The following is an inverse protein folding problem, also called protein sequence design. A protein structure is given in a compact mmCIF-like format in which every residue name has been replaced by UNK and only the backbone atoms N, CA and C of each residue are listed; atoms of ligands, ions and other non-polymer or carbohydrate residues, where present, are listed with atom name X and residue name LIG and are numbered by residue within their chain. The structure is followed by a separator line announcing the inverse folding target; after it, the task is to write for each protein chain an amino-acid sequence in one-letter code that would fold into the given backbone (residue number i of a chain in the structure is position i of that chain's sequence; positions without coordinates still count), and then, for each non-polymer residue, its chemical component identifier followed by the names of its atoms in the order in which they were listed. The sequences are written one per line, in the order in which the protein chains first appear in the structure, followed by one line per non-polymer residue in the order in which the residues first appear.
data_IF_209440836120
#
_entry.id   IF_209440836120
#
_cell.length_a   1.000
_cell.length_b   1.000
_cell.length_c   1.000
_cell.angle_alpha   90.00
_cell.angle_beta   90.00
_cell.angle_gamma   90.00
#
_symmetry.space_group_name_H-M   'P 1'
#
loop_
_entity.id
_entity.type
_entity.pdbx_description
1 polymer ?
#
# COMPACT_ATOMS: atom_id res chain seq x y z
N UNK A 1 -6.96 21.52 -12.99
CA UNK A 1 -6.46 21.18 -11.34
C UNK A 1 -5.27 20.95 -11.27
N UNK A 2 -4.83 20.06 -11.12
CA UNK A 2 -3.50 19.71 -11.09
C UNK A 2 -2.47 20.93 -11.47
N UNK A 3 -2.42 21.83 -12.92
CA UNK A 3 -1.53 22.50 -12.94
C UNK A 3 -2.05 23.78 -11.58
N UNK A 4 -3.40 23.78 -11.64
CA UNK A 4 -3.53 24.80 -10.27
C UNK A 4 -2.55 24.48 -8.91
N UNK A 5 -2.82 23.46 -8.41
CA UNK A 5 -2.32 22.74 -7.52
C UNK A 5 -0.44 22.96 -7.19
N UNK A 6 0.34 22.50 -8.63
CA UNK A 6 1.50 22.67 -9.06
C UNK A 6 2.05 24.54 -8.69
N UNK A 7 0.85 25.00 -9.27
CA UNK A 7 1.79 26.18 -9.39
C UNK A 7 1.37 27.32 -7.80
N UNK A 8 0.04 26.42 -6.94
CA UNK A 8 0.13 27.15 -5.31
C UNK A 8 0.69 26.43 -4.79
N UNK A 9 2.18 25.26 -5.17
CA UNK A 9 2.76 24.75 -3.93
C UNK A 9 3.65 24.97 -4.24
N UNK A 10 3.71 25.36 -5.69
CA UNK A 10 5.84 25.33 -6.27
C UNK A 10 6.33 26.52 -7.08
N UNK A 11 4.94 27.65 -7.61
CA UNK A 11 5.17 28.47 -7.70
C UNK A 11 4.11 28.75 -9.17
N UNK A 12 4.78 29.79 -9.74
CA UNK A 12 3.80 29.91 -10.82
C UNK A 12 4.72 29.05 -12.56
N UNK A 13 5.44 29.53 -12.45
CA UNK A 13 6.27 28.60 -13.59
C UNK A 13 6.80 26.85 -13.45
N UNK A 14 6.08 26.39 -12.55
CA UNK A 14 6.35 25.16 -12.29
C UNK A 14 5.90 24.26 -13.44
N UNK A 15 4.90 24.47 -13.85
CA UNK A 15 4.38 23.29 -14.81
C UNK A 15 5.19 23.42 -15.91
N UNK A 16 6.38 24.65 -16.54
CA UNK A 16 6.83 25.09 -17.62
C UNK A 16 7.84 24.39 -17.71
N UNK A 17 8.88 24.58 -16.29
CA UNK A 17 9.99 23.82 -15.79
C UNK A 17 9.72 21.86 -15.92
N UNK A 18 8.02 21.84 -15.43
CA UNK A 18 7.91 20.40 -15.56
C UNK A 18 8.27 19.50 -17.14
N UNK A 19 7.33 20.39 -17.41
CA UNK A 19 7.16 20.57 -19.29
C UNK A 19 8.72 20.38 -19.64
N UNK A 20 9.70 21.13 -19.51
CA UNK A 20 11.04 21.14 -19.73
C UNK A 20 12.05 19.56 -19.80
N UNK A 21 11.53 18.95 -18.76
CA UNK A 21 12.20 17.79 -18.18
C UNK A 21 11.71 16.97 -18.68
N UNK A 22 10.56 16.47 -19.55
CA UNK A 22 9.69 16.19 -20.30
C UNK A 22 10.39 15.49 -21.77
N UNK A 23 10.45 14.15 -21.96
CA UNK A 23 11.13 13.70 -23.51
C UNK A 23 9.98 13.82 -24.24
N UNK A 24 8.45 13.96 -23.89
CA UNK A 24 7.45 13.90 -24.33
C UNK A 24 6.04 14.41 -23.83
N UNK A 25 5.22 15.77 -24.44
CA UNK A 25 4.45 15.79 -23.48
C UNK A 25 2.70 15.73 -24.31
N UNK A 26 1.94 14.78 -23.62
CA UNK A 26 0.59 14.50 -24.12
C UNK A 26 -0.77 15.26 -23.39
N UNK A 27 -1.65 15.73 -24.41
CA UNK A 27 -2.87 16.19 -24.47
C UNK A 27 -3.79 14.81 -23.45
N UNK A 28 -4.37 15.26 -22.12
CA UNK A 28 -4.94 14.77 -21.43
C UNK A 28 -6.54 13.88 -22.37
N UNK A 29 -6.67 14.62 -23.69
CA UNK A 29 -7.87 13.73 -24.34
C UNK A 29 -7.53 12.89 -25.63
N UNK A 30 -5.91 13.16 -25.77
CA UNK A 30 -5.40 12.43 -26.81
C UNK A 30 -5.06 11.06 -26.74
N UNK A 31 -6.31 10.01 -27.19
CA UNK A 31 -6.58 8.79 -26.46
C UNK A 31 -5.62 7.76 -28.22
N UNK A 32 -5.39 8.51 -28.82
CA UNK A 32 -4.07 8.00 -29.62
C UNK A 32 -2.80 8.42 -29.27
N UNK A 33 -2.55 8.95 -27.90
CA UNK A 33 -1.09 8.94 -28.43
C UNK A 33 -0.31 7.60 -27.64
N UNK A 34 0.54 6.74 -28.12
CA UNK A 34 1.55 5.93 -27.88
C UNK A 34 1.70 5.26 -26.42
N UNK A 35 1.13 6.11 -25.89
CA UNK A 35 1.21 5.51 -24.18
C UNK A 35 -0.02 4.74 -24.06
N UNK A 36 -1.23 5.38 -24.68
CA UNK A 36 -2.48 4.16 -24.39
C UNK A 36 -2.66 3.01 -24.92
N UNK A 37 -1.02 2.52 -25.47
CA UNK A 37 -0.82 1.09 -26.17
C UNK A 37 0.20 0.50 -25.43
N UNK A 38 -0.24 -1.14 -25.00
CA UNK A 38 0.87 -1.74 -24.53
C UNK A 38 2.15 -2.25 -25.59
N UNK A 39 2.07 -1.56 -26.58
CA UNK A 39 3.46 -2.29 -27.48
C UNK A 39 4.30 -0.84 -27.37
N UNK A 40 3.82 0.43 -26.44
CA UNK A 40 4.58 1.38 -26.06
C UNK A 40 6.03 0.78 -25.15
N UNK A 41 7.33 1.32 -25.36
CA UNK A 41 8.43 0.28 -24.33
C UNK A 41 8.61 1.52 -23.18
N UNK A 42 7.20 1.29 -22.47
CA UNK A 42 7.83 2.10 -20.63
C UNK A 42 7.99 1.36 -19.60
N UNK A 43 8.42 1.16 -18.99
CA UNK A 43 8.96 0.09 -17.29
C UNK A 43 7.93 0.46 -16.81
N UNK A 44 6.83 1.18 -16.77
CA UNK A 44 5.86 1.56 -15.63
C UNK A 44 5.17 2.67 -15.42
N UNK A 45 4.08 3.48 -14.78
CA UNK A 45 3.87 4.91 -14.74
C UNK A 45 3.60 5.19 -13.49
N UNK A 46 3.72 6.02 -12.97
CA UNK A 46 3.59 6.92 -11.82
C UNK A 46 2.42 8.55 -12.21
N UNK A 47 1.38 7.96 -11.06
CA UNK A 47 0.80 9.04 -11.30
C UNK A 47 0.57 10.15 -10.16
N UNK A 48 1.25 11.45 -10.12
CA UNK A 48 1.91 12.41 -9.18
C UNK A 48 1.35 13.62 -9.34
N UNK A 49 0.46 14.45 -8.57
CA UNK A 49 -0.59 13.50 -7.63
C UNK A 49 -1.37 12.44 -8.14
N UNK A 50 -2.03 11.82 -7.70
CA UNK A 50 -3.49 11.31 -7.83
C UNK A 50 -4.38 11.43 -7.06
N UNK A 51 -5.19 12.32 -7.81
CA UNK A 51 -6.40 12.75 -7.28
C UNK A 51 -7.15 11.86 -6.96
N UNK A 52 -8.28 11.95 -6.13
CA UNK A 52 -8.95 10.42 -5.98
C UNK A 52 -10.27 10.14 -6.92
N UNK A 53 -10.42 11.43 -7.97
CA UNK A 53 -11.41 10.93 -9.11
C UNK A 53 -10.14 9.95 -10.13
N UNK A 54 -9.11 10.43 -10.28
CA UNK A 54 -8.29 9.83 -11.17
C UNK A 54 -7.98 8.42 -10.52
N UNK A 55 -7.72 8.26 -9.02
CA UNK A 55 -7.73 7.10 -8.03
C UNK A 55 -8.89 5.92 -8.56
N UNK A 56 -10.18 6.69 -9.01
CA UNK A 56 -11.67 5.98 -8.74
C UNK A 56 -11.70 5.51 -10.58
N UNK A 57 -11.47 6.25 -10.80
CA UNK A 57 -11.26 5.89 -12.46
C UNK A 57 -10.24 5.01 -13.23
N UNK A 58 -9.32 4.82 -12.75
CA UNK A 58 -8.09 3.82 -12.43
C UNK A 58 -8.64 2.53 -11.85
N UNK A 59 -9.28 2.32 -10.61
CA UNK A 59 -9.58 1.28 -9.80
C UNK A 59 -10.91 0.82 -10.42
N UNK A 60 -12.07 1.62 -11.09
CA UNK A 60 -12.91 1.20 -11.98
C UNK A 60 -12.43 1.07 -13.60
N UNK A 61 -11.32 1.28 -13.63
CA UNK A 61 -11.07 0.60 -15.31
C UNK A 61 -11.91 1.54 -16.02
N UNK A 62 -11.93 2.84 -16.01
CA UNK A 62 -13.35 3.79 -16.90
C UNK A 62 -12.39 4.27 -17.93
N UNK A 63 -10.97 4.41 -17.79
CA UNK A 63 -10.26 4.70 -19.32
C UNK A 63 -10.97 5.60 -19.86
N UNK A 64 -11.34 6.80 -19.42
CA UNK A 64 -12.17 8.11 -19.54
C UNK A 64 -11.45 9.21 -19.82
N UNK A 65 -9.95 8.91 -20.15
CA UNK A 65 -9.02 10.27 -20.81
C UNK A 65 -7.18 9.57 -20.43
N UNK A 66 -6.50 9.73 -21.32
CA UNK A 66 -5.07 9.40 -21.64
C UNK A 66 -4.61 9.03 -20.46
N UNK A 67 -5.11 9.78 -18.90
CA UNK A 67 -4.30 9.27 -17.73
C UNK A 67 -4.95 7.95 -17.76
N UNK A 68 -6.27 7.66 -17.44
CA UNK A 68 -6.80 6.37 -16.82
C UNK A 68 -6.45 5.32 -17.74
N UNK A 69 -6.47 5.62 -19.34
CA UNK A 69 -5.96 4.48 -20.19
C UNK A 69 -4.62 3.92 -19.85
N UNK A 70 -4.12 5.29 -20.18
CA UNK A 70 -2.45 4.63 -20.14
C UNK A 70 -2.26 3.69 -18.61
N UNK A 71 -2.64 4.00 -17.43
CA UNK A 71 -2.43 3.81 -16.35
C UNK A 71 -3.59 2.17 -16.67
N UNK A 72 -4.42 1.93 -17.32
CA UNK A 72 -5.13 0.72 -17.52
C UNK A 72 -4.68 -0.66 -18.61
N UNK A 73 -3.70 0.26 -19.05
CA UNK A 73 -2.68 -0.35 -19.93
C UNK A 73 -1.23 -0.95 -19.00
N UNK A 74 -0.85 0.03 -18.31
CA UNK A 74 0.16 -0.73 -17.30
C UNK A 74 -0.50 -1.91 -16.23
N UNK A 75 -1.67 -2.13 -15.92
CA UNK A 75 -2.56 -3.27 -14.80
C UNK A 75 -2.07 -4.43 -16.06
N UNK A 76 -3.01 -4.53 -17.36
CA UNK A 76 -3.04 -5.34 -18.19
C UNK A 76 -1.74 -5.97 -18.67
N UNK A 77 -0.64 -4.93 -18.87
CA UNK A 77 0.64 -5.61 -19.12
C UNK A 77 1.33 -5.63 -18.10
N UNK A 78 0.69 -6.13 -16.63
CA UNK A 78 1.30 -6.03 -15.55
C UNK A 78 2.63 -5.62 -15.44
N UNK A 79 2.72 -4.30 -16.00
CA UNK A 79 3.90 -3.24 -15.72
C UNK A 79 4.06 -2.40 -13.90
N UNK A 80 4.66 -2.12 -13.63
CA UNK A 80 4.67 -1.53 -11.86
C UNK A 80 3.89 0.01 -12.40
N UNK A 81 2.60 0.03 -11.66
CA UNK A 81 1.95 1.55 -11.63
C UNK A 81 1.77 2.04 -10.07
N UNK A 82 2.27 3.16 -9.92
CA UNK A 82 2.54 3.80 -8.83
C UNK A 82 1.21 4.86 -8.42
N UNK A 83 0.65 4.59 -7.64
CA UNK A 83 -0.42 5.89 -7.34
C UNK A 83 -0.35 7.14 -5.82
N UNK A 84 0.33 8.32 -6.51
CA UNK A 84 0.32 8.83 -5.42
C UNK A 84 -0.52 9.50 -4.95
N UNK A 85 -1.45 8.92 -4.00
CA UNK A 85 -3.01 9.19 -3.60
C UNK A 85 -2.50 10.78 -2.82
N UNK A 86 -2.83 12.02 -2.60
CA UNK A 86 -2.69 12.62 -1.78
C UNK A 86 -4.07 13.55 -1.33
N UNK A 87 -4.66 13.13 -0.50
CA UNK A 87 -6.41 13.37 -0.16
C UNK A 87 -6.02 13.19 1.62
N UNK A 88 -6.43 14.19 2.12
CA UNK A 88 -7.05 14.59 3.94
C UNK A 88 -7.03 15.22 4.38
N UNK A 89 -8.60 14.83 4.92
CA UNK A 89 -9.07 13.28 5.18
C UNK A 89 -9.66 12.51 4.35
N UNK A 90 -9.16 11.39 4.22
CA UNK A 90 -9.66 9.95 3.21
C UNK A 90 -10.94 9.73 4.15
N UNK A 91 -12.23 9.57 2.38
CA UNK A 91 -13.33 9.44 2.61
C UNK A 91 -13.21 7.65 2.45
N UNK A 92 -14.48 6.78 2.82
CA UNK A 92 -14.68 5.17 2.63
C UNK A 92 -14.46 4.88 1.10
N UNK A 93 -14.95 5.70 0.25
CA UNK A 93 -14.74 5.79 -1.03
C UNK A 93 -13.57 5.70 -1.55
N UNK A 94 -12.77 6.35 -1.00
CA UNK A 94 -11.01 6.63 -1.32
C UNK A 94 -10.83 5.11 -0.92
N UNK A 95 -10.63 5.26 0.11
CA UNK A 95 -10.13 3.66 0.74
C UNK A 95 -10.46 2.55 -0.51
N UNK A 96 -11.73 2.34 -0.72
CA UNK A 96 -12.05 1.45 -1.30
C UNK A 96 -11.60 1.39 -2.70
N UNK A 97 -11.44 2.34 -3.32
CA UNK A 97 -10.49 2.67 -4.91
C UNK A 97 -9.31 2.61 -4.53
N UNK A 98 -8.46 2.65 -3.53
CA UNK A 98 -7.35 2.31 -3.11
C UNK A 98 -7.29 1.02 -3.12
N UNK A 99 -7.89 0.18 -2.90
CA UNK A 99 -7.80 -1.58 -2.61
C UNK A 99 -8.56 -1.78 -3.98
N UNK A 100 -8.62 -1.59 -4.38
CA UNK A 100 -9.40 -1.97 -6.05
C UNK A 100 -8.79 -1.87 -6.84
N UNK A 101 -7.70 -0.77 -6.97
CA UNK A 101 -6.59 -0.07 -7.49
C UNK A 101 -5.26 -1.39 -7.21
N UNK A 102 -5.04 -1.41 -5.91
CA UNK A 102 -4.25 -2.82 -4.92
C UNK A 102 -4.79 -3.81 -6.24
N UNK A 103 -5.83 -4.52 -5.57
CA UNK A 103 -6.21 -5.60 -6.15
C UNK A 103 -5.22 -5.47 -8.06
N UNK A 104 -5.88 -4.94 -8.94
CA UNK A 104 -5.18 -4.80 -10.06
C UNK A 104 -3.69 -5.01 -10.07
N UNK A 105 -2.99 -4.60 -8.96
CA UNK A 105 -1.86 -4.63 -9.32
C UNK A 105 -0.95 -3.39 -9.32
N UNK A 106 -1.79 -2.16 -9.13
CA UNK A 106 -1.33 -0.96 -8.68
C UNK A 106 -0.76 -1.73 -6.74
N UNK A 107 0.48 -0.36 -6.93
CA UNK A 107 1.40 0.08 -5.42
C UNK A 107 0.37 1.22 -4.91
N UNK A 108 -0.44 0.85 -4.20
CA UNK A 108 -0.83 2.06 -2.54
C UNK A 108 -0.11 1.55 -1.78
N UNK A 109 0.32 3.28 -1.46
CA UNK A 109 1.28 3.03 0.07
C UNK A 109 2.50 3.46 -0.34
N UNK A 110 3.16 3.58 -1.52
CA UNK A 110 4.34 3.82 -1.50
C UNK A 110 4.96 5.58 -0.91
N UNK A 111 3.89 6.09 -0.50
CA UNK A 111 4.49 7.11 0.46
C UNK A 111 4.43 7.06 1.57
N UNK A 112 5.01 5.82 2.36
CA UNK A 112 5.44 5.17 3.84
C UNK A 112 6.95 5.53 3.00
N UNK A 113 7.53 4.74 1.85
CA UNK A 113 9.05 5.00 1.76
C UNK A 113 10.14 5.80 1.51
N UNK A 114 8.79 6.98 1.03
CA UNK A 114 9.09 8.36 0.59
C UNK A 114 8.88 9.02 2.00
N UNK A 115 8.00 9.22 3.11
CA UNK A 115 8.61 9.61 4.11
C UNK A 115 9.19 9.02 5.02
N UNK A 116 9.96 7.97 5.02
CA UNK A 116 11.15 7.26 5.55
C UNK A 116 12.01 7.86 5.01
N UNK A 117 12.38 7.99 3.94
CA UNK A 117 13.28 8.45 3.71
C UNK A 117 13.55 9.98 3.51
N UNK A 118 12.66 10.72 4.32
CA UNK A 118 12.50 12.59 4.26
C UNK A 118 12.89 13.12 3.21
N UNK A 119 11.84 12.62 2.31
CA UNK A 119 11.92 13.21 1.34
C UNK A 119 10.15 13.76 1.00
N UNK A 120 10.67 14.88 1.24
CA UNK A 120 9.46 15.62 1.48
C UNK A 120 8.98 16.57 0.03
N UNK A 121 7.89 15.90 -0.34
CA UNK A 121 7.19 16.06 -1.71
C UNK A 121 6.72 18.07 -1.58
N UNK A 122 6.58 18.11 -0.17
CA UNK A 122 5.60 19.54 0.18
C UNK A 122 6.89 20.78 -0.42
N UNK A 123 7.75 20.56 -0.14
CA UNK A 123 9.22 21.90 -0.47
C UNK A 123 10.10 21.22 -1.27
N UNK A 124 10.06 21.11 -2.87
CA UNK A 124 10.65 21.45 -3.99
C UNK A 124 10.60 20.30 -4.77
N UNK A 125 9.17 20.52 -5.75
CA UNK A 125 9.05 19.56 -6.98
C UNK A 125 10.05 20.39 -7.92
N UNK A 126 11.50 20.83 -8.01
CA UNK A 126 12.11 20.94 -9.13
C UNK A 126 12.88 20.49 -9.08
N UNK A 127 13.26 18.87 -8.50
CA UNK A 127 14.51 18.03 -8.16
C UNK A 127 13.74 16.77 -8.63
N UNK A 128 14.46 16.09 -9.64
CA UNK A 128 14.36 14.91 -9.80
C UNK A 128 14.53 13.79 -8.83
N UNK A 129 13.95 12.56 -8.96
CA UNK A 129 13.66 11.59 -7.95
C UNK A 129 15.43 11.14 -7.19
N UNK A 130 16.49 11.12 -8.42
CA UNK A 130 17.90 11.01 -8.50
C UNK A 130 17.95 12.44 -7.69
N UNK A 131 18.18 13.79 -7.36
CA UNK A 131 18.45 14.44 -6.56
C UNK A 131 17.62 14.74 -5.27
N UNK A 132 16.71 13.83 -5.33
CA UNK A 132 15.62 13.99 -4.13
C UNK A 132 16.24 12.87 -3.53
N UNK A 133 16.60 12.03 -3.87
CA UNK A 133 17.19 10.82 -3.05
C UNK A 133 18.65 11.43 -2.86
N UNK A 134 19.72 12.26 -3.81
CA UNK A 134 20.74 12.57 -3.25
C UNK A 134 20.90 13.41 -1.97
N UNK A 135 19.93 14.30 -1.96
CA UNK A 135 19.87 15.25 -0.82
C UNK A 135 19.66 14.83 0.78
N UNK A 136 18.92 13.67 0.80
CA UNK A 136 18.22 12.91 1.58
C UNK A 136 19.56 12.20 2.28
N UNK A 137 21.00 11.94 1.30
CA UNK A 137 21.87 11.08 1.95
C UNK A 137 21.79 9.60 0.63
N UNK A 138 20.55 9.67 0.35
CA UNK A 138 20.06 8.26 -0.32
C UNK A 138 20.80 8.28 -1.72
N UNK A 139 20.95 6.54 -1.79
CA UNK A 139 21.54 6.60 -3.16
C UNK A 139 20.02 6.05 -4.21
N UNK A 140 19.61 6.38 -5.47
CA UNK A 140 18.81 6.24 -5.93
C UNK A 140 18.28 4.94 -6.68
N UNK A 141 19.10 3.90 -6.63
CA UNK A 141 19.63 2.83 -6.25
C UNK A 141 19.22 2.14 -5.24
N UNK A 142 19.56 2.56 -4.09
CA UNK A 142 18.79 2.02 -2.33
C UNK A 142 17.19 2.22 -2.03
N UNK A 143 17.01 3.65 -3.10
CA UNK A 143 15.32 3.89 -2.37
C UNK A 143 14.44 2.87 -3.48
N UNK A 144 14.68 2.59 -4.97
CA UNK A 144 14.23 1.56 -6.05
C UNK A 144 14.69 -0.12 -5.62
N UNK A 145 15.65 -0.12 -4.68
CA UNK A 145 15.73 -0.98 -4.17
C UNK A 145 14.90 -1.63 -3.00
N UNK A 146 14.90 -0.80 -1.96
CA UNK A 146 14.18 -0.92 -0.90
C UNK A 146 13.04 -0.70 -1.40
N UNK A 147 12.41 -0.40 -2.72
CA UNK A 147 10.67 -0.67 -3.30
C UNK A 147 10.29 -2.35 -3.68
N UNK A 148 11.88 -2.39 -3.98
CA UNK A 148 12.59 -3.53 -4.85
C UNK A 148 12.31 -4.94 -3.30
N UNK A 149 12.80 -4.42 -2.29
CA UNK A 149 13.26 -5.83 -1.32
C UNK A 149 12.28 -5.73 -0.76
N UNK A 150 11.01 -4.96 -0.49
CA UNK A 150 9.76 -4.97 0.24
C UNK A 150 9.03 -5.85 -0.88
N UNK A 151 9.03 -6.29 -2.47
CA UNK A 151 8.57 -7.05 -3.33
C UNK A 151 9.28 -8.53 -3.13
N UNK A 152 10.50 -8.39 -2.96
CA UNK A 152 11.86 -9.62 -3.28
C UNK A 152 11.47 -10.15 -2.12
N UNK A 153 11.54 -9.55 -0.90
CA UNK A 153 11.20 -10.06 0.94
C UNK A 153 10.14 -11.10 0.31
N UNK A 154 9.26 -10.63 0.41
CA UNK A 154 7.75 -11.53 0.59
C UNK A 154 7.81 -12.58 -1.09
N UNK A 155 8.66 -12.62 -1.76
CA UNK A 155 8.42 -13.47 -3.20
C UNK A 155 9.88 -14.41 -2.82
N UNK A 156 10.92 -13.58 -2.15
CA UNK A 156 12.72 -14.62 -2.40
C UNK A 156 12.43 -15.68 -1.28
N UNK A 157 11.62 -15.41 -0.22
CA UNK A 157 11.36 -16.77 0.99
C UNK A 157 10.20 -17.81 0.38
N UNK A 158 9.98 -17.21 -0.28
CA UNK A 158 7.97 -17.89 -0.75
C UNK A 158 8.08 -19.15 -0.95
N UNK A 159 8.00 -20.41 -0.91
CA UNK A 159 8.31 -21.65 -1.89
C UNK A 159 7.24 -21.32 -2.79
N UNK A 160 7.96 -21.94 -4.21
CA UNK A 160 7.21 -21.93 -5.37
C UNK A 160 6.09 -23.20 -5.42
N UNK A 161 6.35 -24.10 -4.61
CA UNK A 161 5.64 -25.44 -4.79
C UNK A 161 3.98 -24.70 -3.79
N UNK A 162 3.23 -25.28 -4.13
CA UNK A 162 1.74 -24.68 -3.06
C UNK A 162 1.66 -25.29 -1.93
N UNK A 163 2.27 -26.56 -1.83
CA UNK A 163 2.11 -27.01 -0.42
C UNK A 163 3.63 -26.38 0.56
N UNK A 164 4.30 -26.16 0.27
CA UNK A 164 5.28 -25.44 0.79
C UNK A 164 5.08 -23.94 1.10
N UNK A 165 4.66 -23.33 -0.27
CA UNK A 165 4.00 -22.14 -0.03
C UNK A 165 2.64 -21.99 1.05
N UNK A 166 1.98 -23.33 0.95
CA UNK A 166 0.89 -23.12 2.02
C UNK A 166 1.55 -23.43 3.42
N UNK A 167 2.70 -23.89 3.31
CA UNK A 167 3.15 -23.99 4.77
C UNK A 167 4.17 -22.88 5.57
N UNK A 168 4.43 -22.05 4.40
CA UNK A 168 5.14 -21.04 4.66
C UNK A 168 4.25 -19.92 5.04
N UNK A 169 2.78 -19.86 4.15
CA UNK A 169 2.14 -18.72 4.86
C UNK A 169 0.98 -19.12 6.68
N UNK A 170 0.95 -20.13 6.77
CA UNK A 170 0.70 -20.81 8.12
C UNK A 170 1.97 -20.07 8.75
N UNK A 171 3.20 -21.02 8.65
CA UNK A 171 3.94 -20.52 9.89
C UNK A 171 4.51 -18.95 9.92
N UNK A 172 5.04 -18.32 8.84
CA UNK A 172 5.44 -17.04 8.70
C UNK A 172 4.76 -16.24 8.79
N UNK A 173 3.43 -15.89 8.53
CA UNK A 173 2.46 -14.98 8.83
C UNK A 173 0.75 -15.37 9.93
N UNK A 174 0.40 -16.79 9.39
CA UNK A 174 -0.78 -16.97 10.71
C UNK A 174 -0.34 -16.62 11.75
N UNK A 175 0.53 -17.62 12.56
CA UNK A 175 1.15 -17.57 13.61
C UNK A 175 1.48 -16.70 14.15
N UNK A 176 2.62 -16.15 13.35
CA UNK A 176 3.13 -14.51 13.76
C UNK A 176 2.27 -13.49 14.06
N UNK A 177 1.39 -13.32 13.17
CA UNK A 177 -0.17 -12.66 13.56
C UNK A 177 -0.84 -12.57 15.18
N UNK A 178 -1.02 -13.99 14.94
CA UNK A 178 -1.50 -14.59 16.34
C UNK A 178 -0.92 -14.53 17.69
N UNK A 179 0.54 -14.36 17.27
CA UNK A 179 1.39 -14.44 18.76
C UNK A 179 1.49 -12.41 18.93
N UNK A 180 1.90 -12.00 17.81
CA UNK A 180 1.83 -10.39 17.72
C UNK A 180 0.36 -9.48 18.26
N UNK A 181 -0.15 -9.88 17.73
CA UNK A 181 -1.89 -9.27 18.29
C UNK A 181 -1.92 -9.72 19.82
N UNK A 182 -1.38 -11.29 20.32
CA UNK A 182 -1.35 -11.55 21.50
C UNK A 182 -0.68 -10.55 22.54
N UNK A 183 0.32 -9.88 21.72
CA UNK A 183 1.43 -9.51 22.71
C UNK A 183 0.70 -7.33 22.25
N UNK A 184 0.23 -7.03 21.05
CA UNK A 184 -0.12 -5.75 21.21
C UNK A 184 -1.00 -5.47 21.81
N UNK A 185 -1.95 -5.65 21.45
CA UNK A 185 -3.49 -5.63 22.33
C UNK A 185 -3.24 -5.50 23.86
N UNK A 186 -2.81 -6.01 25.13
CA UNK A 186 -2.41 -5.35 26.15
C UNK A 186 -1.76 -4.43 26.50
N UNK A 187 -0.53 -4.61 25.21
CA UNK A 187 0.44 -3.08 25.08
C UNK A 187 -0.45 -1.94 24.86
N UNK A 188 -1.24 -1.58 24.16
CA UNK A 188 -2.31 -0.94 23.35
C UNK A 188 -3.39 -0.56 24.60
N UNK A 189 -3.71 -1.37 25.28
CA UNK A 189 -4.49 -1.50 26.49
C UNK A 189 -3.68 -0.40 27.16
N UNK A 190 -2.39 -0.90 28.05
CA UNK A 190 -1.72 0.43 28.89
C UNK A 190 -1.56 1.39 28.56
N UNK A 191 -0.86 2.01 27.40
CA UNK A 191 -0.97 3.01 26.23
C UNK A 191 -2.19 4.01 26.54
N UNK A 192 -3.16 3.01 26.34
CA UNK A 192 -4.38 4.18 26.31
C UNK A 192 -5.01 4.10 27.88
N UNK A 193 -4.91 3.58 28.92
CA UNK A 193 -5.00 3.67 30.40
C UNK A 193 -4.12 4.40 30.65
N UNK A 194 -2.77 4.80 30.62
CA UNK A 194 -2.10 5.75 30.78
C UNK A 194 -1.65 6.73 30.64
N UNK A 195 -2.09 6.92 28.93
CA UNK A 195 -1.93 8.16 28.44
C UNK A 195 -3.42 8.76 28.18
N UNK A 196 -4.27 7.94 28.61
CA UNK A 196 -5.88 7.98 28.46
C UNK A 196 -5.96 9.86 27.87
N UNK A 197 -5.63 10.73 29.30
CA UNK A 197 -5.33 12.32 29.12
C UNK A 197 -4.81 12.92 28.23
N UNK A 198 -3.90 12.01 27.19
CA UNK A 198 -3.32 13.07 26.40
C UNK A 198 -3.61 13.55 24.99
N UNK A 199 -3.54 14.64 24.46
CA UNK A 199 -4.58 14.83 23.18
C UNK A 199 -3.99 14.03 21.87
N UNK A 200 -2.69 13.51 21.76
CA UNK A 200 -2.62 11.92 20.82
C UNK A 200 -2.97 10.49 21.03
N UNK A 201 -3.39 10.39 22.68
CA UNK A 201 -3.51 9.49 23.00
C UNK A 201 -3.93 7.84 22.10
N UNK A 202 -3.79 7.37 21.69
CA UNK A 202 -4.78 6.32 21.06
C UNK A 202 -6.20 5.62 20.82
N UNK A 203 -6.95 6.78 21.22
CA UNK A 203 -7.69 6.03 22.07
C UNK A 203 -9.14 5.04 21.58
N UNK A 204 -8.92 3.98 21.77
CA UNK A 204 -9.96 2.51 21.04
C UNK A 204 -8.90 1.81 20.18
N UNK A 205 -7.88 1.68 20.32
CA UNK A 205 -6.59 0.98 19.80
C UNK A 205 -6.61 -0.39 19.70
N UNK A 206 -7.16 -0.34 21.24
CA UNK A 206 -7.22 -1.46 21.53
C UNK A 206 -8.56 -2.29 21.02
N UNK A 207 -9.40 -1.86 21.03
CA UNK A 207 -10.77 -2.46 20.17
C UNK A 207 -10.50 -2.69 18.80
N UNK A 208 -9.80 -1.64 18.19
CA UNK A 208 -9.17 -1.90 16.78
C UNK A 208 -8.50 -3.05 16.61
N UNK A 209 -7.60 -3.41 17.82
CA UNK A 209 -6.59 -4.88 17.26
C UNK A 209 -7.25 -6.11 17.63
N UNK A 210 -8.57 -5.81 18.93
CA UNK A 210 -9.44 -7.38 18.99
C UNK A 210 -10.31 -7.70 17.95
N UNK A 211 -10.90 -6.48 17.63
CA UNK A 211 -11.43 -6.57 15.94
C UNK A 211 -10.44 -7.44 15.19
N UNK A 212 -9.12 -6.97 14.97
CA UNK A 212 -8.32 -7.28 13.98
C UNK A 212 -8.07 -8.67 13.86
N UNK A 213 -7.84 -9.16 15.17
CA UNK A 213 -7.50 -10.75 15.83
C UNK A 213 -8.82 -11.18 15.35
N UNK A 214 -9.95 -11.38 15.98
CA UNK A 214 -11.57 -11.53 15.63
C UNK A 214 -11.26 -12.01 14.18
N UNK A 215 -11.39 -10.65 13.45
CA UNK A 215 -11.39 -11.05 11.72
C UNK A 215 -10.62 -11.80 10.68
N UNK A 216 -8.87 -11.49 11.39
CA UNK A 216 -7.81 -12.69 10.72
C UNK A 216 -7.89 -14.26 11.74
N UNK A 217 -8.23 -14.23 12.67
CA UNK A 217 -8.32 -15.70 13.32
C UNK A 217 -9.59 -16.62 12.51
N UNK A 218 -10.85 -15.72 12.23
CA UNK A 218 -11.94 -16.38 11.55
C UNK A 218 -11.23 -16.53 10.09
N UNK A 219 -10.97 -15.53 9.59
CA UNK A 219 -10.34 -16.02 7.96
C UNK A 219 -9.12 -17.25 7.77
N UNK A 220 -8.26 -16.87 8.83
CA UNK A 220 -7.28 -18.15 8.93
C UNK A 220 -7.25 -19.31 9.29
N UNK A 221 -8.39 -19.42 10.18
CA UNK A 221 -8.98 -20.63 10.67
C UNK A 221 -9.95 -21.69 9.52
N UNK A 222 -10.41 -20.53 8.76
CA UNK A 222 -11.15 -21.23 7.80
C UNK A 222 -10.54 -21.87 5.98
N UNK A 223 -9.09 -20.68 6.47
CA UNK A 223 -8.24 -21.03 5.11
C UNK A 223 -7.20 -22.08 5.78
N UNK A 224 -6.77 -22.73 6.82
CA UNK A 224 -6.59 -23.76 7.56
C UNK A 224 -7.05 -25.41 7.56
N UNK A 225 -8.55 -24.78 7.97
CA UNK A 225 -8.89 -26.07 7.64
C UNK A 225 -10.01 -26.46 6.62
N UNK A 226 -9.81 -25.40 5.86
CA UNK A 226 -11.14 -26.18 4.32
C UNK A 226 -10.24 -25.85 2.78
N UNK A 227 -9.82 -24.13 3.13
CA UNK A 227 -9.33 -24.08 1.66
C UNK A 227 -7.63 -24.44 1.64
N UNK A 228 -6.94 -24.39 2.28
CA UNK A 228 -5.80 -24.90 2.15
C UNK A 228 -6.14 -26.46 1.55
N UNK A 229 -6.55 -27.26 2.61
CA UNK A 229 -6.48 -28.41 2.15
C UNK A 229 -7.30 -28.80 0.87
N UNK A 230 -8.61 -28.15 0.62
CA UNK A 230 -9.07 -28.02 -1.10
C UNK A 230 -7.94 -27.55 -2.04
N UNK A 231 -7.08 -26.70 -1.78
CA UNK A 231 -6.40 -26.45 -3.19
C UNK A 231 -5.30 -27.29 -3.11
N UNK A 232 -4.56 -28.03 -1.85
CA UNK A 232 -3.80 -29.41 -2.00
C UNK A 232 -4.50 -30.73 -2.68
N UNK A 233 -5.70 -30.62 -2.72
CA UNK A 233 -6.88 -31.73 -3.21
C UNK A 233 -7.30 -31.37 -5.12
N UNK A 234 -6.43 -30.13 -5.57
CA UNK A 234 -6.56 -30.01 -6.85
C UNK A 234 -8.44 -28.91 -6.85
N UNK A 235 -9.08 -28.43 -6.04
CA UNK A 235 -10.24 -28.21 -5.86
C UNK A 235 -9.89 -26.34 -5.83
N UNK A 236 -11.08 -25.54 -6.97
CA UNK A 236 -10.99 -24.33 -7.05
C UNK A 236 -10.89 -23.73 -5.77
N UNK A 237 -9.93 -22.51 -5.53
CA UNK A 237 -10.59 -21.79 -4.24
C UNK A 237 -11.49 -20.75 -4.29
N UNK A 238 -11.69 -20.67 -5.43
CA UNK A 238 -12.68 -18.94 -6.08
C UNK A 238 -13.90 -18.98 -4.73
N UNK A 239 -13.75 -18.91 -3.59
CA UNK A 239 -14.73 -18.25 -2.67
C UNK A 239 -13.85 -18.26 -1.73
N UNK A 240 -12.57 -17.38 -1.30
CA UNK A 240 -12.32 -16.96 0.07
C UNK A 240 -13.23 -15.93 0.16
N UNK A 241 -13.71 -15.56 1.49
CA UNK A 241 -14.26 -14.43 2.34
C UNK A 241 -13.26 -13.48 2.57
N UNK A 242 -13.26 -12.77 1.89
CA UNK A 242 -12.44 -11.73 2.29
C UNK A 242 -12.99 -10.76 3.31
N UNK A 243 -12.57 -10.91 4.63
CA UNK A 243 -13.25 -10.40 5.94
C UNK A 243 -12.83 -8.77 5.90
N UNK A 244 -12.95 -8.09 6.83
CA UNK A 244 -13.04 -6.53 7.12
C UNK A 244 -11.51 -6.09 7.14
N UNK A 245 -10.41 -6.92 7.10
CA UNK A 245 -9.15 -6.82 7.62
C UNK A 245 -8.65 -5.46 6.89
N UNK A 246 -8.86 -4.76 5.82
CA UNK A 246 -8.45 -4.00 5.03
C UNK A 246 -8.97 -2.42 5.85
N UNK A 247 -10.07 -2.44 6.23
CA UNK A 247 -11.39 -1.59 7.02
C UNK A 247 -10.66 -1.38 8.39
N UNK A 248 -10.48 -2.46 9.31
CA UNK A 248 -9.73 -2.55 10.70
C UNK A 248 -8.11 -2.28 10.87
N UNK A 249 -7.58 -2.09 9.81
CA UNK A 249 -6.42 -1.45 9.33
C UNK A 249 -5.97 -0.24 9.19
N UNK A 250 -7.40 0.42 8.39
CA UNK A 250 -7.62 1.60 8.28
C UNK A 250 -7.99 2.49 9.75
N UNK A 251 -9.06 1.57 10.24
CA UNK A 251 -9.49 2.39 11.71
C UNK A 251 -7.74 2.65 12.88
N UNK A 252 -7.15 1.34 12.48
CA UNK A 252 -5.48 1.36 13.47
C UNK A 252 -4.88 2.40 13.02
N UNK A 253 -4.89 3.03 11.54
CA UNK A 253 -4.04 3.99 11.00
C UNK A 253 -4.83 5.32 11.58
N UNK A 254 -6.00 5.84 11.79
CA UNK A 254 -6.92 6.80 11.94
C UNK A 254 -6.37 6.79 13.70
N UNK A 255 -6.91 5.89 14.17
CA UNK A 255 -6.55 6.44 15.75
C UNK A 255 -4.96 6.11 16.52
N UNK A 256 -4.00 5.96 15.39
CA UNK A 256 -2.60 6.24 15.41
C UNK A 256 -2.21 7.64 14.82
N UNK A 257 -2.65 8.14 14.56
CA UNK A 257 -2.28 8.87 13.80
C UNK A 257 -1.17 8.80 12.28
N UNK A 258 -1.55 7.29 11.77
CA UNK A 258 -0.98 6.88 10.98
C UNK A 258 0.17 6.74 11.17
N UNK A 259 0.54 5.95 13.20
CA UNK A 259 1.61 5.60 13.73
C UNK A 259 2.30 6.31 13.46
N UNK A 260 2.47 7.85 14.02
CA UNK A 260 3.05 9.18 14.16
C UNK A 260 3.35 9.09 15.90
N UNK A 261 4.61 8.85 16.09
CA UNK A 261 4.76 8.91 17.43
C UNK A 261 4.53 10.26 17.91
N UNK A 262 4.07 10.20 18.97
CA UNK A 262 4.09 11.97 19.52
C UNK A 262 5.41 12.50 20.39
N UNK A 263 6.03 14.09 20.82
CA UNK A 263 6.98 13.90 21.05
C UNK A 263 6.96 13.57 22.50
N UNK A 264 8.10 12.93 22.81
CA UNK A 264 8.69 12.77 24.50
C UNK A 264 7.64 10.94 24.83
N UNK A 265 6.96 10.81 23.52
CA UNK A 265 6.31 9.22 23.60
C UNK A 265 7.58 8.40 24.58
N UNK A 266 6.66 7.54 25.73
CA UNK A 266 7.40 6.84 26.06
C UNK A 266 8.01 5.26 25.72
N UNK A 267 8.79 4.47 26.63
CA UNK A 267 9.23 3.34 26.00
C UNK A 267 8.34 2.47 25.04
N UNK A 268 7.08 2.18 26.23
CA UNK A 268 5.85 0.83 26.03
C UNK A 268 4.90 1.81 24.51
N UNK A 269 4.66 3.13 24.14
CA UNK A 269 4.50 3.35 23.17
C UNK A 269 5.30 3.52 22.02
N UNK A 270 6.92 3.49 22.27
CA UNK A 270 7.61 3.45 21.29
C UNK A 270 7.62 2.40 20.61
N UNK A 271 7.15 1.11 21.51
CA UNK A 271 8.01 -0.31 21.20
C UNK A 271 6.19 -1.09 20.64
N UNK A 272 5.11 -0.08 21.25
CA UNK A 272 3.44 -0.23 20.39
C UNK A 272 3.62 -0.17 19.11
N UNK A 273 3.78 0.88 18.92
CA UNK A 273 4.07 1.90 17.32
C UNK A 273 4.78 1.22 16.44
N UNK A 274 6.12 0.64 16.66
CA UNK A 274 7.00 -0.08 16.00
C UNK A 274 6.52 -1.56 15.55
N UNK A 275 5.80 -2.04 16.84
CA UNK A 275 5.31 -3.45 16.49
C UNK A 275 3.83 -3.08 15.65
N UNK A 276 3.14 -2.35 15.84
CA UNK A 276 1.96 -2.11 14.96
C UNK A 276 2.39 -1.77 13.15
N UNK A 277 3.36 -1.51 13.08
CA UNK A 277 4.31 -1.12 12.36
C UNK A 277 4.84 -2.35 11.17
N UNK A 278 5.17 -3.36 12.03
CA UNK A 278 5.49 -4.67 11.45
C UNK A 278 4.27 -5.38 11.31
N UNK A 279 3.40 -5.62 12.25
CA UNK A 279 2.49 -6.15 11.86
C UNK A 279 1.19 -5.97 10.45
N UNK A 280 1.48 -3.89 10.58
CA UNK A 280 0.49 -3.70 9.33
C UNK A 280 1.23 -4.22 8.33
N UNK A 281 2.73 -4.21 8.16
CA UNK A 281 3.53 -4.58 7.00
C UNK A 281 3.04 -5.92 6.65
N UNK A 282 3.31 -7.13 7.48
CA UNK A 282 3.24 -8.30 8.01
C UNK A 282 2.03 -8.83 7.20
N UNK A 283 0.49 -8.06 7.40
CA UNK A 283 -0.61 -8.26 7.67
C UNK A 283 -0.80 -8.00 5.46
N UNK A 284 -0.44 -7.02 5.05
CA UNK A 284 -0.36 -6.60 3.69
C UNK A 284 0.29 -7.44 2.42
N UNK A 285 1.51 -8.00 3.50
CA UNK A 285 2.40 -8.79 2.26
C UNK A 285 1.97 -10.23 2.55
N UNK A 286 1.29 -10.83 3.22
CA UNK A 286 0.32 -12.35 3.54
C UNK A 286 -0.45 -12.12 2.68
N UNK A 287 -1.50 -11.19 2.80
CA UNK A 287 -1.88 -11.06 2.01
C UNK A 287 -2.02 -10.92 0.61
N UNK A 288 -1.27 -10.03 0.06
CA UNK A 288 -0.62 -10.12 -1.32
C UNK A 288 -0.33 -11.45 -2.02
N UNK A 289 0.57 -12.48 -1.17
CA UNK A 289 0.94 -13.31 -1.32
C UNK A 289 -0.07 -14.47 -1.32
N UNK A 290 -0.93 -14.80 -0.92
CA UNK A 290 -2.41 -15.96 -1.17
C UNK A 290 -3.29 -14.97 -2.21
N UNK A 291 -3.45 -13.72 -2.61
CA UNK A 291 -4.06 -13.37 -3.83
C UNK A 291 -3.19 -13.09 -5.18
N UNK A 292 -2.22 -12.99 -5.12
CA UNK A 292 -1.34 -12.78 -6.38
C UNK A 292 -0.88 -13.81 -6.91
N UNK A 293 -0.22 -14.91 -5.91
CA UNK A 293 0.96 -16.18 -5.81
C UNK A 293 -0.22 -17.58 -5.59
N UNK A 294 -0.69 -17.85 -4.33
CA UNK A 294 -1.11 -18.83 -3.97
C UNK A 294 -2.75 -19.22 -4.47
N UNK A 295 -3.52 -18.10 -4.77
CA UNK A 295 -4.92 -18.51 -5.08
C UNK A 295 -4.55 -18.67 -6.53
N UNK A 296 -3.99 -17.65 -7.34
CA UNK A 296 -3.66 -17.81 -8.60
C UNK A 296 -3.35 -18.95 -9.30
N UNK A 297 -2.39 -19.93 -8.55
CA UNK A 297 -1.51 -21.17 -9.01
C UNK A 297 -2.63 -22.52 -8.66
N UNK A 298 -3.32 -22.00 -7.52
CA UNK A 298 -4.73 -23.15 -7.61
C UNK A 298 -5.61 -23.31 -8.31
N UNK A 299 -5.50 -22.32 -9.11
CA UNK A 299 -6.85 -21.78 -10.06
C UNK A 299 -6.36 -22.26 -11.33
N UNK A 300 -5.40 -22.73 -11.78
CA UNK A 300 -4.54 -23.07 -13.19
C UNK A 300 -3.90 -24.80 -13.08
#
# INVERSE_FOLDING_TARGET
MAERTLSAEIGPDAADRLRALAARVHLLGDLGAAIASGSCPVAGMIVAPCSMRSLAAIAHGLDDNLLTRAAGVQLKERRPLVLLAREAPLTLAHLKNMQAAAEMGALPGAARIFREADISFCCGGERSLREAAEKAGLNLTVLTTRLQDLIDAAAQEAPSETPDLIAHIVRRYHDTHREELGFLIPLAHRVETVHGDHDEAPLGLTQALMALRDDLDTQMSAEESALFPAILRGEDAAQADRGQTAAILGRIADVTHSLHLPLGACGSWTALYTGLRKLCDDVVAHLYLEDTVLFPQAAA
#
